data_IF_546723741835
#
_entry.id   IF_546723741835
#
_cell.length_a   1.000
_cell.length_b   1.000
_cell.length_c   1.000
_cell.angle_alpha   90.00
_cell.angle_beta   90.00
_cell.angle_gamma   90.00
#
_symmetry.space_group_name_H-M   'P 1'
#
loop_
_entity.id
_entity.type
_entity.pdbx_description
1 polymer ?
#
# COMPACT_ATOMS: atom_id res chain seq x y z
N UNK A 1 0.18 2.11 -4.99
CA UNK A 1 0.67 1.78 -3.32
C UNK A 1 -0.37 2.89 -2.48
N UNK A 2 -1.27 2.27 -1.90
CA UNK A 2 -2.36 3.18 -1.46
C UNK A 2 -2.45 3.94 -0.54
N UNK A 3 -3.36 5.13 -0.39
CA UNK A 3 -3.49 6.25 0.26
C UNK A 3 -3.57 5.23 1.71
N UNK A 4 -2.23 5.43 2.62
CA UNK A 4 -2.14 5.39 3.81
C UNK A 4 -3.02 5.54 4.93
N UNK A 5 -3.69 6.71 4.30
CA UNK A 5 -4.99 7.45 5.01
C UNK A 5 -6.21 5.90 5.04
N UNK A 6 -6.38 5.57 4.31
CA UNK A 6 -7.22 4.41 4.38
C UNK A 6 -6.91 3.24 5.30
N UNK A 7 -6.04 3.59 5.59
CA UNK A 7 -5.13 2.24 6.78
C UNK A 7 -4.17 1.20 5.38
N UNK A 8 -4.56 0.81 4.74
CA UNK A 8 -4.00 -0.34 3.57
C UNK A 8 -3.19 0.01 2.97
N UNK A 9 -2.38 -1.33 2.82
CA UNK A 9 -1.16 -0.76 1.28
C UNK A 9 -1.02 -2.60 0.89
N UNK A 10 -1.51 -2.10 -0.29
CA UNK A 10 -1.21 -2.90 -1.30
C UNK A 10 0.16 -3.65 -1.63
N UNK A 11 0.06 -4.46 -1.72
CA UNK A 11 1.44 -5.52 -2.74
C UNK A 11 1.42 -6.48 -3.13
N UNK A 12 1.84 -6.16 -4.58
CA UNK A 12 1.48 -7.01 -5.77
C UNK A 12 3.20 -7.57 -7.04
N UNK A 13 2.94 -8.34 -6.83
CA UNK A 13 3.98 -9.06 -7.80
C UNK A 13 3.28 -9.57 -9.32
N UNK A 14 3.91 -9.66 -10.19
CA UNK A 14 3.55 -9.57 -11.66
C UNK A 14 4.41 -9.47 -12.88
N UNK A 15 4.38 -10.30 -13.44
CA UNK A 15 5.68 -10.52 -14.71
C UNK A 15 5.79 -8.96 -15.65
N UNK A 16 6.69 -8.92 -16.53
CA UNK A 16 7.46 -7.84 -16.78
C UNK A 16 5.56 -6.94 -17.96
N UNK A 17 5.50 -8.09 -18.43
CA UNK A 17 4.08 -7.64 -19.75
C UNK A 17 2.97 -7.04 -18.81
N UNK A 18 2.59 -7.28 -17.36
CA UNK A 18 1.39 -6.72 -16.88
C UNK A 18 2.32 -5.18 -16.83
N UNK A 19 3.00 -4.79 -16.94
CA UNK A 19 3.60 -2.82 -16.66
C UNK A 19 3.06 -2.36 -17.73
N UNK A 20 3.22 -2.69 -19.49
CA UNK A 20 2.55 -2.49 -20.21
C UNK A 20 0.81 -2.20 -20.24
N UNK A 21 0.58 -3.33 -19.91
CA UNK A 21 -1.00 -3.74 -20.29
C UNK A 21 -1.29 -2.76 -18.79
N UNK A 22 -1.09 -2.03 -17.84
CA UNK A 22 -1.37 -1.33 -17.09
C UNK A 22 -1.81 -0.05 -17.53
N UNK A 23 -0.09 0.27 -18.42
CA UNK A 23 -0.27 1.79 -18.95
C UNK A 23 -1.13 1.80 -20.14
N UNK A 24 -1.69 0.78 -21.13
CA UNK A 24 -2.42 0.83 -21.97
C UNK A 24 -4.16 0.78 -21.54
N UNK A 25 -4.06 0.36 -20.27
CA UNK A 25 -5.72 0.70 -19.30
C UNK A 25 -6.01 1.23 -19.20
N UNK A 26 -4.91 2.41 -18.51
CA UNK A 26 -4.70 3.67 -17.92
C UNK A 26 -5.52 4.54 -19.00
N UNK A 27 -4.34 4.70 -19.62
CA UNK A 27 -4.45 5.47 -21.15
C UNK A 27 -6.08 4.93 -21.57
N UNK A 28 -6.41 3.99 -22.19
CA UNK A 28 -7.70 3.47 -22.77
C UNK A 28 -9.11 4.45 -21.69
N UNK A 29 -8.89 4.04 -20.32
CA UNK A 29 -9.97 4.56 -19.69
C UNK A 29 -9.65 5.99 -19.27
N UNK A 30 -8.76 6.72 -19.40
CA UNK A 30 -8.79 7.99 -19.95
C UNK A 30 -8.22 8.54 -17.80
N UNK A 31 -7.44 7.38 -17.57
CA UNK A 31 -7.08 7.78 -16.04
C UNK A 31 -5.68 8.36 -16.24
N UNK A 32 -5.13 9.00 -15.30
CA UNK A 32 -3.67 9.04 -14.96
C UNK A 32 -3.55 8.25 -13.28
N UNK A 33 -4.09 8.20 -12.66
CA UNK A 33 -4.02 7.18 -11.80
C UNK A 33 -5.15 5.86 -11.51
N UNK A 34 -4.60 4.83 -10.70
CA UNK A 34 -5.30 4.06 -10.33
C UNK A 34 -5.75 4.26 -8.93
N UNK A 35 -5.68 4.51 -8.43
CA UNK A 35 -6.32 5.42 -7.06
C UNK A 35 -7.73 5.46 -7.12
N UNK A 36 -8.52 4.45 -6.42
CA UNK A 36 -9.76 4.46 -7.00
C UNK A 36 -10.56 5.20 -6.23
N UNK A 37 -10.30 6.47 -5.11
CA UNK A 37 -11.18 7.38 -4.56
C UNK A 37 -10.39 8.45 -5.29
N UNK A 38 -9.91 8.61 -6.54
CA UNK A 38 -9.22 9.87 -6.85
C UNK A 38 -9.75 9.85 -8.38
N UNK A 39 -10.68 8.87 -8.83
CA UNK A 39 -11.25 8.59 -10.05
C UNK A 39 -12.69 8.72 -9.79
N UNK A 40 -13.73 9.57 -11.10
CA UNK A 40 -14.86 9.68 -10.78
C UNK A 40 -15.26 8.51 -10.90
N UNK A 41 -16.50 8.07 -10.60
CA UNK A 41 -17.19 6.58 -10.42
C UNK A 41 -17.34 5.87 -12.34
N UNK A 42 -17.68 6.44 -12.93
CA UNK A 42 -17.81 6.07 -14.00
C UNK A 42 -17.07 5.58 -15.34
N UNK A 43 -15.30 5.76 -14.68
CA UNK A 43 -14.14 5.37 -14.93
C UNK A 43 -14.39 3.95 -14.78
N UNK A 44 -14.44 3.85 -13.10
CA UNK A 44 -14.36 2.75 -12.31
C UNK A 44 -14.42 1.52 -13.16
N UNK A 45 -16.00 1.37 -14.23
CA UNK A 45 -16.45 0.26 -14.63
C UNK A 45 -15.09 -0.06 -15.81
N UNK A 46 -14.63 0.95 -16.57
CA UNK A 46 -13.74 0.55 -17.57
C UNK A 46 -12.26 -0.07 -17.02
N UNK A 47 -11.99 0.33 -15.89
CA UNK A 47 -10.48 -0.31 -15.15
C UNK A 47 -11.12 -1.79 -14.66
N UNK A 48 -12.53 -1.94 -13.82
CA UNK A 48 -12.72 -3.24 -13.83
C UNK A 48 -12.80 -3.65 -15.21
N UNK A 49 -13.77 -3.56 -15.91
CA UNK A 49 -13.26 -4.42 -17.29
C UNK A 49 -12.28 -5.18 -17.55
N UNK A 50 -11.11 -4.05 -17.91
CA UNK A 50 -9.39 -4.39 -17.67
C UNK A 50 -8.78 -5.31 -17.24
N UNK A 51 -8.66 -4.49 -15.42
CA UNK A 51 -8.41 -5.40 -14.69
C UNK A 51 -8.71 -6.35 -14.33
N UNK A 52 -9.59 -6.53 -14.79
CA UNK A 52 -10.50 -8.03 -14.13
C UNK A 52 -9.78 -9.45 -15.42
N UNK A 53 -9.45 -9.28 -16.16
CA UNK A 53 -8.91 -9.92 -17.51
C UNK A 53 -7.04 -10.58 -17.44
N UNK A 54 -6.25 -9.54 -16.36
CA UNK A 54 -4.85 -9.71 -16.41
C UNK A 54 -5.02 -10.40 -14.85
N UNK A 55 -4.34 -11.71 -14.84
CA UNK A 55 -3.75 -12.32 -13.64
C UNK A 55 -2.82 -11.83 -12.89
N UNK A 56 -2.82 -11.32 -11.86
CA UNK A 56 -1.71 -11.01 -10.99
C UNK A 56 -2.44 -11.45 -9.66
N UNK A 57 -0.96 -11.62 -8.66
CA UNK A 57 -1.30 -11.94 -7.60
C UNK A 57 -0.88 -10.43 -6.51
N UNK A 58 -2.13 -10.17 -5.98
CA UNK A 58 -2.50 -9.18 -4.84
C UNK A 58 -2.58 -9.37 -3.30
N UNK A 59 -1.09 -8.91 -2.61
CA UNK A 59 -1.61 -8.66 -1.28
C UNK A 59 -2.21 -7.77 -0.90
N UNK A 60 -3.04 -7.69 0.23
CA UNK A 60 -3.80 -5.99 1.07
C UNK A 60 -3.62 -6.00 2.35
N UNK A 61 -1.96 -5.50 2.94
CA UNK A 61 -1.86 -5.60 4.23
C UNK A 61 -2.89 -4.03 5.04
N UNK A 62 -3.40 -4.79 6.22
CA UNK A 62 -4.29 -3.36 6.78
C UNK A 62 -3.06 -3.53 8.04
N UNK A 63 -2.74 -1.80 8.17
CA UNK A 63 -1.72 -1.60 9.55
C UNK A 63 -2.26 -0.32 10.04
N UNK A 64 -3.05 0.72 9.14
CA UNK A 64 -4.04 1.87 9.79
C UNK A 64 -2.67 2.06 10.64
N UNK A 65 -1.65 2.39 10.26
CA UNK A 65 -0.24 3.14 10.39
C UNK A 65 -0.54 4.73 11.43
N UNK A 66 -1.16 5.68 10.80
CA UNK A 66 -1.85 6.56 11.17
C UNK A 66 -2.61 6.58 12.74
N UNK A 67 -3.71 5.60 12.48
CA UNK A 67 -4.68 5.37 13.21
C UNK A 67 -4.10 4.65 14.69
N UNK A 68 -3.40 3.37 14.93
CA UNK A 68 -2.56 2.81 15.26
C UNK A 68 -1.51 3.46 16.31
N UNK A 69 -0.78 4.34 15.56
CA UNK A 69 0.52 5.06 16.16
C UNK A 69 -0.29 6.21 16.81
N UNK A 70 -1.51 6.88 16.59
CA UNK A 70 -2.13 8.17 17.13
C UNK A 70 -2.68 7.53 18.47
N UNK A 71 -3.11 6.65 18.43
CA UNK A 71 -4.02 5.82 19.60
C UNK A 71 -3.02 5.71 20.72
N UNK A 72 -1.91 4.80 20.32
CA UNK A 72 -0.41 4.74 21.36
C UNK A 72 0.09 5.95 21.43
N UNK A 73 0.37 7.14 20.60
CA UNK A 73 0.80 8.28 21.38
C UNK A 73 0.17 9.04 22.19
N UNK A 74 -1.21 8.97 22.65
CA UNK A 74 -2.40 9.42 23.24
C UNK A 74 -1.97 8.93 24.86
N UNK A 75 -2.16 7.29 24.80
CA UNK A 75 -2.47 6.42 25.73
C UNK A 75 -1.03 6.29 26.75
N UNK A 76 0.05 6.41 25.73
CA UNK A 76 1.77 6.39 26.52
C UNK A 76 2.10 7.50 26.36
N UNK A 77 1.41 8.72 26.19
CA UNK A 77 1.67 10.59 26.29
C UNK A 77 3.07 10.19 25.15
N UNK A 78 3.83 10.02 24.21
CA UNK A 78 4.62 9.51 23.64
C UNK A 78 4.70 10.47 22.29
N UNK A 79 5.68 11.08 21.85
CA UNK A 79 6.45 11.39 20.48
C UNK A 79 5.90 10.93 19.88
N UNK A 80 4.58 11.19 18.83
CA UNK A 80 3.93 10.12 17.71
C UNK A 80 4.90 10.26 16.45
N UNK A 81 5.49 11.27 16.40
CA UNK A 81 6.41 11.15 15.14
C UNK A 81 7.36 9.87 15.39
N UNK A 82 7.88 9.60 16.38
CA UNK A 82 9.20 8.28 16.91
C UNK A 82 8.38 6.85 16.74
N UNK A 83 6.88 6.97 16.64
CA UNK A 83 6.31 6.03 16.69
C UNK A 83 5.71 5.43 15.14
N UNK A 84 5.84 6.57 14.03
CA UNK A 84 5.24 6.78 13.17
C UNK A 84 7.13 6.04 12.38
N UNK A 85 8.05 6.56 12.57
CA UNK A 85 9.48 5.86 12.14
C UNK A 85 9.24 4.50 12.58
N UNK A 86 9.15 4.26 13.76
CA UNK A 86 9.45 2.86 13.93
C UNK A 86 8.30 1.59 13.39
N UNK A 87 7.17 2.60 13.20
CA UNK A 87 5.77 1.65 12.54
C UNK A 87 6.49 1.25 11.30
N UNK A 88 7.20 2.39 10.37
CA UNK A 88 7.63 2.05 9.23
C UNK A 88 8.68 1.18 9.03
N UNK A 89 9.63 1.09 10.26
CA UNK A 89 10.57 0.07 10.25
C UNK A 89 9.65 -1.52 10.52
N UNK A 90 9.23 -1.69 11.22
CA UNK A 90 8.31 -3.12 11.37
C UNK A 90 7.49 -3.33 10.07
N UNK A 91 7.21 -2.14 9.08
CA UNK A 91 6.34 -2.52 8.53
C UNK A 91 7.32 -2.89 7.23
N UNK A 92 8.17 -2.45 7.32
CA UNK A 92 9.36 -2.20 6.13
C UNK A 92 9.93 -4.24 6.17
N UNK A 93 10.23 -4.72 7.26
CA UNK A 93 10.73 -5.79 7.96
C UNK A 93 9.61 -6.60 7.27
N UNK A 94 8.56 -6.41 6.93
CA UNK A 94 7.50 -7.35 6.50
C UNK A 94 7.64 -7.29 5.33
N UNK A 95 7.42 -6.24 4.69
CA UNK A 95 6.62 -6.51 3.20
C UNK A 95 8.42 -6.20 2.50
N UNK A 96 9.04 -5.84 2.77
CA UNK A 96 10.62 -5.59 2.04
C UNK A 96 11.36 -7.10 2.18
N UNK A 97 11.11 -8.02 2.88
CA UNK A 97 11.37 -9.47 3.48
C UNK A 97 11.71 -9.65 1.86
N UNK A 98 11.04 -9.83 0.96
CA UNK A 98 10.71 -10.81 -0.36
C UNK A 98 11.59 -9.72 -1.42
N UNK A 99 12.08 -8.26 -1.49
CA UNK A 99 12.76 -7.62 -2.15
C UNK A 99 13.60 -6.10 -1.93
N UNK A 100 14.51 -5.87 -2.42
CA UNK A 100 14.74 -4.72 -2.04
C UNK A 100 14.97 -3.34 -3.11
N UNK A 101 14.16 -3.75 -4.05
CA UNK A 101 13.27 -2.89 -5.08
C UNK A 101 11.95 -2.70 -5.63
N UNK A 102 11.68 -2.08 -4.91
CA UNK A 102 10.08 -1.54 -5.08
C UNK A 102 9.39 -0.30 -5.38
N UNK A 103 8.83 -0.03 -6.34
CA UNK A 103 7.73 1.11 -6.75
C UNK A 103 7.12 2.03 -5.65
N UNK A 104 7.07 2.95 -5.62
CA UNK A 104 6.73 3.89 -4.37
C UNK A 104 6.56 5.10 -4.84
N UNK A 105 5.30 5.78 -3.83
CA UNK A 105 4.92 6.84 -3.85
C UNK A 105 5.34 7.97 -3.15
N UNK A 106 5.36 8.96 -3.02
CA UNK A 106 6.61 9.76 -1.88
C UNK A 106 5.51 9.62 -0.73
N UNK A 107 4.71 9.23 -0.17
CA UNK A 107 4.06 9.18 1.30
C UNK A 107 4.30 7.95 1.95
N UNK A 108 4.99 6.89 1.22
CA UNK A 108 4.87 5.58 1.69
C UNK A 108 6.64 5.64 2.10
N UNK A 109 7.22 5.65 3.35
CA UNK A 109 8.46 4.90 3.83
C UNK A 109 9.08 3.87 4.34
N UNK A 110 8.65 2.88 3.17
CA UNK A 110 9.68 1.56 3.30
C UNK A 110 11.09 1.39 2.83
N UNK A 111 11.88 0.82 3.51
CA UNK A 111 13.52 0.73 2.92
C UNK A 111 13.77 0.19 1.37
N UNK A 112 12.92 -0.61 1.07
CA UNK A 112 12.89 -1.09 -0.69
C UNK A 112 12.05 0.16 -1.17
N UNK A 113 11.70 0.97 -1.39
CA UNK A 113 11.02 1.98 -1.98
C UNK A 113 12.79 2.78 -2.47
N UNK A 114 12.90 2.11 -3.91
CA UNK A 114 14.07 2.42 -4.74
C UNK A 114 13.63 3.01 -6.13
N UNK A 115 11.99 2.88 -6.27
CA UNK A 115 11.82 3.43 -7.43
C UNK A 115 10.98 4.54 -7.19
N UNK A 116 10.79 5.15 -8.06
CA UNK A 116 9.84 6.09 -8.35
C UNK A 116 8.39 5.22 -8.58
N UNK A 117 7.11 5.80 -8.13
CA UNK A 117 5.90 5.70 -8.31
C UNK A 117 5.61 5.14 -9.98
N UNK A 118 5.91 3.93 -10.71
CA UNK A 118 5.61 3.76 -12.15
C UNK A 118 3.97 2.60 -11.99
N UNK A 119 3.91 1.72 -12.72
CA UNK A 119 2.54 1.25 -13.25
C UNK A 119 2.34 -0.06 -12.43
N UNK A 120 3.63 -1.02 -11.62
CA UNK A 120 3.31 -1.58 -10.41
C UNK A 120 2.61 -0.94 -9.56
N UNK A 121 3.32 0.11 -8.81
CA UNK A 121 3.11 0.79 -8.21
C UNK A 121 1.58 1.52 -8.40
N UNK A 122 0.78 1.75 -9.53
CA UNK A 122 -0.28 2.33 -9.93
C UNK A 122 -1.44 0.64 -9.26
N UNK A 123 -1.07 -0.53 -10.07
CA UNK A 123 -1.79 -1.91 -9.59
C UNK A 123 -1.73 -1.76 -8.21
N UNK A 124 -0.76 -1.65 -7.59
CA UNK A 124 -0.99 -1.81 -6.21
C UNK A 124 -1.96 -0.66 -5.57
N UNK A 125 -2.14 0.44 -5.93
CA UNK A 125 -3.14 1.62 -5.74
C UNK A 125 -4.77 0.56 -5.45
N UNK A 126 -4.75 0.63 -6.64
CA UNK A 126 -6.14 -0.35 -7.33
C UNK A 126 -6.41 -1.78 -6.51
N UNK A 127 -5.56 -2.74 -5.86
CA UNK A 127 -5.33 -3.85 -5.35
C UNK A 127 -5.80 -3.18 -4.00
N UNK A 128 -5.44 -2.58 -3.15
CA UNK A 128 -5.85 -1.89 -2.13
C UNK A 128 -6.88 -1.21 -1.84
N UNK A 129 -7.24 -0.15 -3.60
CA UNK A 129 -8.80 0.80 -2.97
C UNK A 129 -9.97 -0.52 -3.11
N UNK A 130 -9.64 -1.61 -3.83
CA UNK A 130 -10.91 -2.42 -4.44
C UNK A 130 -10.52 -3.21 -3.26
N UNK A 131 -9.46 -3.72 -2.45
CA UNK A 131 -9.67 -5.01 -1.97
C UNK A 131 -9.41 -6.03 -2.21
N UNK A 132 -8.86 -5.93 -3.50
CA UNK A 132 -8.59 -6.86 -4.21
C UNK A 132 -7.42 -7.80 -4.25
N UNK A 133 -7.89 -9.11 -3.46
CA UNK A 133 -6.79 -9.94 -3.67
C UNK A 133 -6.62 -10.82 -1.57
N UNK A 134 -5.74 -11.28 -1.15
CA UNK A 134 -5.18 -11.63 -0.16
C UNK A 134 -5.45 -10.63 0.94
N UNK A 135 -5.87 -10.32 1.82
CA UNK A 135 -6.46 -9.07 3.05
C UNK A 135 -5.55 -10.24 4.40
N UNK A 136 -4.66 -9.19 4.60
CA UNK A 136 -4.11 -9.48 6.19
C UNK A 136 -4.19 -8.27 6.84
N UNK A 137 -4.80 -8.37 8.05
CA UNK A 137 -5.32 -7.72 9.40
C UNK A 137 -3.79 -7.53 9.73
N UNK A 138 -3.02 -6.34 9.64
CA UNK A 138 -1.79 -6.44 10.84
C UNK A 138 -2.08 -5.28 12.37
N UNK A 139 -2.92 -4.72 12.11
CA UNK A 139 -3.20 -3.73 13.47
C UNK A 139 -2.55 -3.89 14.46
N UNK A 140 -3.24 -5.43 14.59
CA UNK A 140 -3.00 -5.89 16.07
C UNK A 140 -1.37 -6.24 16.21
N UNK A 141 -0.79 -6.56 15.29
CA UNK A 141 0.88 -6.94 15.40
C UNK A 141 1.75 -5.57 15.12
N UNK A 142 1.39 -4.87 14.55
CA UNK A 142 1.56 -3.62 14.81
C UNK A 142 1.68 -2.97 15.93
N UNK A 143 0.83 -2.68 17.07
CA UNK A 143 0.43 -2.11 18.01
C UNK A 143 0.91 -2.88 18.96
N UNK A 144 1.07 -4.28 18.50
CA UNK A 144 1.89 -5.14 19.95
C UNK A 144 3.43 -4.94 19.57
N UNK A 145 3.82 -4.90 18.47
CA UNK A 145 5.42 -4.73 18.00
C UNK A 145 6.03 -3.16 18.30
N UNK A 146 4.74 -1.81 18.47
CA UNK A 146 5.34 -0.87 19.18
C UNK A 146 5.12 -0.68 20.58
N UNK A 147 4.49 -1.51 21.00
CA UNK A 147 4.17 -1.75 22.63
C UNK A 147 5.69 -2.08 23.07
N UNK A 148 6.28 -3.29 22.76
CA UNK A 148 7.30 -3.83 23.01
C UNK A 148 8.83 -3.37 23.09
N UNK A 149 8.37 -2.54 22.07
CA UNK A 149 9.74 -1.19 21.38
C UNK A 149 10.07 -0.71 22.38
N UNK A 150 9.32 -0.32 23.72
CA UNK A 150 9.08 0.80 24.51
C UNK A 150 10.08 0.85 26.41
N UNK A 151 10.08 -1.08 26.39
CA UNK A 151 11.07 -1.70 27.33
C UNK A 151 12.51 -1.94 27.09
N UNK A 152 13.02 -1.24 25.72
CA UNK A 152 14.73 -1.19 25.90
C UNK A 152 15.10 0.18 25.61
#
# INVERSE_FOLDING_TARGET
>A
MPDWRSGAIGVVTADEDVSELIKLTMSACGVSTLNLYLIPKYKISCLNIFLNKYNFSGLVYIFDVYGVTTQLALERRINRERLLERAWDYISSIICAQTDQAECNDEVRLKCCKRRCGPLCELAKYVASAKRGVVIDMRDELRRALDISQDL
#
